data_IF_143790900225
#
_entry.id   IF_143790900225
#
_cell.length_a   1.000
_cell.length_b   1.000
_cell.length_c   1.000
_cell.angle_alpha   90.00
_cell.angle_beta   90.00
_cell.angle_gamma   90.00
#
_symmetry.space_group_name_H-M   'P 1'
#
loop_
_entity.id
_entity.type
_entity.pdbx_description
1 polymer ?
#
# COMPACT_ATOMS: atom_id res chain seq x y z
N UNK A 1 3.23 -8.32 -19.84
CA UNK A 1 3.29 -8.39 -18.09
C UNK A 1 2.90 -7.94 -17.13
N UNK A 2 2.30 -6.68 -17.61
CA UNK A 2 1.15 -6.27 -16.66
C UNK A 2 0.15 -7.53 -15.49
N UNK A 3 -0.68 -7.90 -16.70
CA UNK A 3 -1.99 -8.65 -16.86
C UNK A 3 -1.53 -10.21 -16.00
N UNK A 4 -0.11 -10.94 -15.75
CA UNK A 4 0.62 -11.94 -15.51
C UNK A 4 0.47 -11.89 -13.76
N UNK A 5 1.07 -10.75 -13.40
CA UNK A 5 1.11 -10.46 -11.95
C UNK A 5 -0.29 -10.07 -11.43
N UNK A 6 -1.48 -9.78 -11.91
CA UNK A 6 -2.41 -9.22 -11.62
C UNK A 6 -3.15 -10.54 -11.25
N UNK A 7 -3.26 -11.20 -12.22
CA UNK A 7 -3.95 -12.76 -12.24
C UNK A 7 -2.67 -13.86 -11.08
N UNK A 8 -2.00 -13.24 -11.03
CA UNK A 8 -0.95 -14.19 -9.72
C UNK A 8 -1.85 -14.12 -8.44
N UNK A 9 -1.78 -12.61 -8.49
CA UNK A 9 -2.27 -12.05 -7.27
C UNK A 9 -3.64 -12.27 -6.63
N UNK A 10 -4.62 -12.95 -7.81
CA UNK A 10 -6.03 -12.94 -7.41
C UNK A 10 -5.91 -14.46 -7.14
N UNK A 11 -5.13 -15.34 -7.52
CA UNK A 11 -4.98 -16.70 -7.78
C UNK A 11 -4.71 -16.74 -6.38
N UNK A 12 -3.30 -15.85 -5.77
CA UNK A 12 -2.79 -16.53 -4.17
C UNK A 12 -4.24 -15.68 -3.24
N UNK A 13 -5.32 -14.49 -3.73
CA UNK A 13 -6.27 -14.26 -2.92
C UNK A 13 -7.47 -15.24 -3.17
N UNK A 14 -7.92 -16.05 -3.80
CA UNK A 14 -8.67 -17.53 -4.10
C UNK A 14 -8.25 -18.14 -3.55
N UNK A 15 -7.11 -18.50 -3.09
CA UNK A 15 -6.86 -19.80 -2.61
C UNK A 15 -6.28 -19.58 -0.67
N UNK A 16 -5.72 -18.52 -0.48
CA UNK A 16 -6.17 -17.98 0.59
C UNK A 16 -7.33 -17.90 1.46
N UNK A 17 -8.99 -17.15 0.43
CA UNK A 17 -9.64 -17.38 0.82
C UNK A 17 -10.80 -17.99 0.02
N UNK A 18 -10.90 -19.15 -0.05
CA UNK A 18 -12.08 -20.60 -0.56
C UNK A 18 -13.29 -19.88 -0.38
N UNK A 19 -13.74 -18.92 0.79
CA UNK A 19 -15.48 -18.52 0.57
C UNK A 19 -15.78 -17.28 0.18
N UNK A 20 -14.80 -16.48 0.05
CA UNK A 20 -15.63 -15.02 -0.39
C UNK A 20 -16.11 -15.28 -1.73
N UNK A 21 -17.26 -15.37 -1.59
CA UNK A 21 -18.61 -15.03 -2.63
C UNK A 21 -18.46 -13.56 -2.92
N UNK A 22 -17.72 -13.27 -3.53
CA UNK A 22 -18.01 -11.86 -3.91
C UNK A 22 -18.87 -11.42 -4.05
N UNK A 23 -20.19 -11.00 -3.03
CA UNK A 23 -21.67 -10.74 -3.50
C UNK A 23 -20.82 -9.33 -4.44
N UNK A 24 -21.24 -8.81 -5.38
CA UNK A 24 -20.62 -7.87 -6.57
C UNK A 24 -21.30 -6.62 -5.39
N UNK A 25 -20.30 -5.79 -4.64
CA UNK A 25 -20.36 -4.79 -4.59
C UNK A 25 -21.01 -3.48 -5.14
N UNK A 26 -22.04 -3.86 -5.08
CA UNK A 26 -23.12 -2.66 -5.47
C UNK A 26 -21.99 -1.44 -5.36
N UNK A 27 -21.56 -0.68 -6.43
CA UNK A 27 -20.39 0.67 -6.17
C UNK A 27 -21.10 1.18 -5.27
N UNK A 28 -20.20 1.43 -4.21
CA UNK A 28 -20.33 1.93 -3.07
C UNK A 28 -20.62 3.46 -3.48
N UNK A 29 -21.78 3.91 -4.00
CA UNK A 29 -22.10 5.25 -4.17
C UNK A 29 -22.00 5.73 -3.11
N UNK A 30 -20.61 6.65 -2.86
CA UNK A 30 -20.85 7.46 -2.21
C UNK A 30 -22.10 8.48 -1.69
N UNK A 31 -22.63 7.63 -0.75
CA UNK A 31 -23.70 8.50 -0.28
C UNK A 31 -22.78 9.71 0.43
N UNK A 32 -23.18 11.06 -0.58
CA UNK A 32 -23.08 12.28 -0.10
C UNK A 32 -24.17 12.22 0.96
N UNK A 33 -23.60 12.04 2.48
CA UNK A 33 -24.35 12.44 3.53
C UNK A 33 -24.81 13.67 3.69
N UNK A 34 -26.58 13.84 3.33
CA UNK A 34 -27.11 14.86 2.69
C UNK A 34 -27.07 15.58 4.49
N UNK A 35 -25.97 15.83 4.96
CA UNK A 35 -26.12 16.95 6.29
C UNK A 35 -27.12 18.02 6.14
N UNK A 36 -28.15 17.46 6.64
CA UNK A 36 -29.70 18.05 6.54
C UNK A 36 -28.65 19.99 7.17
N UNK A 37 -29.08 20.75 5.96
CA UNK A 37 -28.94 22.04 5.92
C UNK A 37 -29.87 23.10 7.12
N UNK A 38 -30.57 22.44 8.07
CA UNK A 38 -30.97 23.42 9.49
C UNK A 38 -29.78 23.50 9.96
N UNK A 39 -29.10 23.81 10.47
CA UNK A 39 -28.41 24.18 11.91
C UNK A 39 -27.92 25.77 10.89
N UNK A 40 -28.80 26.84 11.55
CA UNK A 40 -28.27 28.17 11.21
C UNK A 40 -27.64 28.65 12.20
N UNK A 41 -25.88 28.83 11.47
CA UNK A 41 -24.85 29.17 12.02
C UNK A 41 -23.91 28.04 12.10
N UNK A 42 -22.90 27.82 10.43
CA UNK A 42 -22.43 27.81 10.13
C UNK A 42 -21.08 28.05 10.41
N UNK A 43 -20.21 26.99 11.37
CA UNK A 43 -18.84 27.42 12.12
C UNK A 43 -17.98 27.77 10.32
N UNK A 44 -16.92 28.52 10.70
CA UNK A 44 -16.27 28.63 10.02
C UNK A 44 -15.78 27.16 9.07
N UNK A 45 -14.91 26.31 10.26
CA UNK A 45 -14.60 25.23 9.69
C UNK A 45 -15.42 24.49 8.53
N UNK A 46 -16.87 24.90 8.91
CA UNK A 46 -17.88 23.67 8.41
C UNK A 46 -17.76 23.98 6.89
N UNK A 47 -17.56 25.57 6.99
CA UNK A 47 -17.67 26.16 5.48
C UNK A 47 -16.25 26.10 4.88
N UNK A 48 -15.06 26.16 5.58
CA UNK A 48 -13.90 25.34 4.60
C UNK A 48 -14.23 23.67 4.18
N UNK A 49 -14.52 23.20 5.23
CA UNK A 49 -14.66 21.62 5.04
C UNK A 49 -15.38 21.53 3.50
N UNK A 50 -16.78 22.08 3.71
CA UNK A 50 -17.66 22.18 1.98
C UNK A 50 -16.68 22.74 1.04
N UNK A 51 -16.40 24.00 1.48
CA UNK A 51 -15.42 24.47 0.14
C UNK A 51 -14.46 23.42 -0.68
N UNK A 52 -13.61 22.67 0.31
CA UNK A 52 -12.43 22.05 0.04
C UNK A 52 -13.40 20.30 -0.63
N UNK A 53 -13.64 20.22 -0.18
CA UNK A 53 -14.97 18.66 -0.57
C UNK A 53 -16.00 19.06 -1.76
N UNK A 54 -16.01 20.80 -2.49
CA UNK A 54 -16.24 20.59 -3.84
C UNK A 54 -15.48 20.83 -4.60
N UNK A 55 -13.94 21.02 -4.08
CA UNK A 55 -13.03 20.85 -5.26
C UNK A 55 -12.03 20.11 -5.19
N UNK A 56 -11.88 19.32 -4.09
CA UNK A 56 -10.87 17.64 -3.93
C UNK A 56 -11.29 16.72 -3.33
N UNK A 57 -10.84 15.68 -4.06
CA UNK A 57 -11.21 14.54 -2.95
C UNK A 57 -9.90 14.32 -2.74
N UNK A 58 -10.44 14.04 -1.22
CA UNK A 58 -9.34 13.20 -0.04
C UNK A 58 -9.04 12.20 0.57
N UNK A 59 -8.18 11.66 0.59
CA UNK A 59 -7.58 9.95 1.49
C UNK A 59 -6.86 9.97 1.90
N UNK A 60 -6.83 9.58 3.12
CA UNK A 60 -5.22 9.30 3.87
C UNK A 60 -4.79 8.12 3.71
N UNK A 61 -3.71 7.58 3.57
CA UNK A 61 -2.91 6.89 3.37
C UNK A 61 -2.30 6.17 4.43
N UNK A 62 -2.94 4.73 5.26
CA UNK A 62 -2.49 4.46 6.31
C UNK A 62 -0.99 3.91 6.59
N UNK A 63 -0.44 3.66 5.41
CA UNK A 63 0.74 2.96 5.46
C UNK A 63 2.12 4.30 5.54
N UNK A 64 1.62 5.04 4.79
CA UNK A 64 2.63 6.14 4.77
C UNK A 64 2.35 7.21 6.01
N UNK A 65 0.77 7.66 6.36
CA UNK A 65 0.80 8.81 7.14
C UNK A 65 0.30 9.61 6.40
N UNK A 66 0.04 9.43 5.24
CA UNK A 66 -0.11 11.03 4.56
C UNK A 66 -1.68 10.84 4.08
N UNK A 67 -1.89 12.41 3.92
CA UNK A 67 -3.37 12.49 3.10
C UNK A 67 -2.86 13.12 1.86
N UNK A 68 -3.47 12.55 0.72
CA UNK A 68 -3.85 12.57 -0.59
C UNK A 68 -4.41 13.11 -1.28
N UNK A 69 -4.60 13.81 -2.18
CA UNK A 69 -5.87 14.53 -3.26
C UNK A 69 -5.51 14.29 -4.19
N UNK A 70 -6.89 14.63 -4.80
CA UNK A 70 -6.90 15.29 -6.27
C UNK A 70 -8.33 16.14 -6.32
N UNK A 71 -8.29 16.62 -7.82
CA UNK A 71 -9.58 17.02 -8.53
C UNK A 71 -10.75 16.34 -8.21
N UNK A 72 -11.61 17.57 -7.19
CA UNK A 72 -12.83 16.49 -7.15
C UNK A 72 -13.80 16.02 -8.26
N UNK A 73 -13.96 14.95 -8.27
CA UNK A 73 -15.04 13.88 -9.28
C UNK A 73 -14.26 13.70 -10.90
N UNK A 74 -12.55 14.19 -10.49
CA UNK A 74 -11.47 13.44 -11.36
C UNK A 74 -11.06 12.14 -11.60
N UNK A 75 -12.48 11.43 -11.91
CA UNK A 75 -12.01 10.11 -11.80
C UNK A 75 -10.64 9.42 -12.80
N UNK A 76 -10.45 9.90 -14.05
CA UNK A 76 -9.06 10.01 -14.71
C UNK A 76 -7.61 10.32 -14.16
N UNK A 77 -7.94 11.25 -12.60
CA UNK A 77 -7.06 11.62 -12.02
C UNK A 77 -6.17 10.77 -11.11
N UNK A 78 -4.81 10.62 -11.37
CA UNK A 78 -4.66 9.53 -10.36
C UNK A 78 -4.49 10.78 -8.65
N UNK A 79 -4.30 10.07 -7.68
CA UNK A 79 -3.76 10.80 -6.05
C UNK A 79 -2.65 11.36 -6.40
N UNK A 80 -2.17 12.27 -5.14
CA UNK A 80 -0.88 12.68 -4.55
C UNK A 80 -0.49 13.39 -3.45
N UNK A 81 0.41 12.92 -3.35
CA UNK A 81 0.77 13.46 -1.71
C UNK A 81 0.45 14.75 -1.66
N UNK A 82 -0.23 15.39 -0.51
CA UNK A 82 -0.25 16.84 -0.48
C UNK A 82 0.87 17.28 0.54
N UNK A 83 1.45 18.55 -0.14
CA UNK A 83 2.86 18.76 0.29
C UNK A 83 2.32 20.03 1.31
N UNK A 84 3.56 20.56 0.90
CA UNK A 84 3.06 22.05 2.25
C UNK A 84 2.94 23.29 1.17
N UNK A 85 3.29 23.22 0.15
CA UNK A 85 3.12 24.24 -1.14
C UNK A 85 1.88 23.84 -1.70
N UNK A 86 1.15 22.71 -2.22
CA UNK A 86 -0.09 22.74 -1.98
C UNK A 86 -1.58 23.11 -0.95
N UNK A 87 -0.85 22.36 0.29
CA UNK A 87 -1.21 23.34 1.35
C UNK A 87 -1.28 24.90 1.45
N UNK A 88 -0.57 25.06 0.86
CA UNK A 88 -1.04 26.72 1.00
C UNK A 88 -1.13 27.75 -0.30
N UNK A 89 -1.34 26.22 -1.06
CA UNK A 89 -2.24 27.25 -2.09
C UNK A 89 -3.53 27.09 -1.62
N UNK A 90 -4.04 25.63 -1.45
CA UNK A 90 -5.69 25.66 -1.27
C UNK A 90 -5.85 26.36 -0.01
N UNK A 91 -4.76 27.08 1.00
CA UNK A 91 -4.89 28.23 2.16
C UNK A 91 -5.30 29.57 1.74
N UNK A 92 -4.25 30.18 0.59
CA UNK A 92 -4.57 31.04 -0.25
C UNK A 92 -5.66 31.05 -1.04
N UNK A 93 -6.31 30.21 -1.70
CA UNK A 93 -7.69 30.32 -2.59
C UNK A 93 -8.88 30.39 -1.45
N UNK A 94 -8.74 29.64 -0.96
CA UNK A 94 -10.31 29.84 0.16
C UNK A 94 -10.03 31.36 1.05
N UNK A 95 -9.17 31.86 1.36
CA UNK A 95 -9.12 33.31 1.46
C UNK A 95 -9.67 33.84 0.34
N UNK A 96 -8.91 34.22 -0.88
CA UNK A 96 -9.69 34.96 -1.72
C UNK A 96 -11.11 34.72 -2.20
N UNK A 97 -11.58 33.47 -1.87
CA UNK A 97 -13.12 33.31 -1.77
C UNK A 97 -13.74 33.85 -0.61
N UNK A 98 -12.95 34.71 0.54
CA UNK A 98 -13.50 35.56 1.50
C UNK A 98 -14.19 34.14 2.64
N UNK A 99 -13.54 33.39 2.30
CA UNK A 99 -13.47 32.26 3.74
C UNK A 99 -12.29 32.90 4.81
N UNK A 100 -12.48 32.40 6.44
CA UNK A 100 -11.37 32.72 7.25
C UNK A 100 -11.26 31.38 7.34
N UNK A 101 -9.49 31.48 6.81
CA UNK A 101 -8.48 30.22 6.88
C UNK A 101 -7.75 30.57 7.32
N UNK A 102 -7.13 30.29 8.92
CA UNK A 102 -5.97 30.38 9.02
C UNK A 102 -5.03 28.93 8.72
N UNK A 103 -3.99 29.09 9.45
CA UNK A 103 -3.17 28.08 8.72
C UNK A 103 -2.87 27.12 9.35
N UNK A 104 -3.27 26.36 10.57
CA UNK A 104 -3.54 25.35 11.12
C UNK A 104 -5.22 25.02 10.96
N UNK A 105 -5.90 25.12 10.12
CA UNK A 105 -7.62 25.24 9.73
C UNK A 105 -7.35 23.81 8.71
N UNK A 106 -6.74 24.18 7.97
CA UNK A 106 -6.70 23.04 6.61
C UNK A 106 -5.92 21.96 7.14
N UNK A 107 -4.27 21.45 7.67
CA UNK A 107 -3.82 20.93 8.48
C UNK A 107 -5.17 19.84 9.24
N UNK A 108 -5.21 20.84 9.90
CA UNK A 108 -6.61 19.90 11.14
C UNK A 108 -7.83 18.99 10.29
N UNK A 109 -7.89 19.65 9.25
CA UNK A 109 -9.05 19.34 9.08
C UNK A 109 -8.65 18.05 8.05
N UNK A 110 -7.80 17.83 7.35
CA UNK A 110 -7.20 16.72 6.65
C UNK A 110 -6.44 15.63 6.67
N UNK A 111 -5.58 15.82 8.77
CA UNK A 111 -5.19 15.06 8.78
C UNK A 111 -6.03 14.38 9.85
N UNK A 112 -7.75 15.05 10.24
CA UNK A 112 -8.71 14.30 10.82
C UNK A 112 -9.18 13.19 10.41
N UNK A 113 -9.84 12.10 11.80
CA UNK A 113 -10.86 11.19 10.94
C UNK A 113 -11.51 10.98 9.49
N UNK A 114 -12.47 12.79 9.69
CA UNK A 114 -13.23 12.89 8.14
C UNK A 114 -12.69 12.77 6.62
N UNK A 115 -11.38 12.78 7.01
CA UNK A 115 -10.53 12.15 5.92
C UNK A 115 -10.64 10.48 5.43
N UNK A 116 -11.11 10.04 4.61
CA UNK A 116 -11.75 8.36 5.09
C UNK A 116 -9.99 7.75 4.66
N UNK A 117 -10.01 6.80 5.60
CA UNK A 117 -8.36 5.95 5.87
C UNK A 117 -8.87 4.88 4.26
N UNK A 118 -7.22 4.75 3.75
CA UNK A 118 -6.93 3.55 2.82
C UNK A 118 -5.80 2.81 3.12
N UNK A 119 -6.02 1.64 3.06
CA UNK A 119 -5.00 0.77 3.08
C UNK A 119 -4.55 0.22 1.13
N UNK A 120 -3.46 0.89 0.79
CA UNK A 120 -2.92 0.88 -0.69
C UNK A 120 -3.38 -0.84 -1.46
N UNK A 121 -2.67 -1.94 -0.64
CA UNK A 121 -2.32 -3.01 -1.16
C UNK A 121 -3.93 -3.43 -0.84
N UNK A 122 -4.97 -3.27 0.19
CA UNK A 122 -6.39 -3.62 0.23
C UNK A 122 -7.38 -3.00 -0.90
N UNK A 123 -6.88 -1.69 -1.24
CA UNK A 123 -7.77 -1.31 -2.74
C UNK A 123 -7.14 -1.78 -3.64
N UNK A 124 -5.68 -1.99 -3.54
CA UNK A 124 -5.57 -2.83 -5.08
C UNK A 124 -5.78 -4.41 -5.35
N UNK A 125 -5.95 -4.82 -4.31
CA UNK A 125 -6.65 -6.38 -4.64
C UNK A 125 -8.19 -6.41 -4.52
N UNK A 126 -8.86 -5.30 -3.99
CA UNK A 126 -10.22 -5.18 -3.97
C UNK A 126 -10.33 -4.82 -5.66
N UNK A 127 -9.49 -4.12 -6.56
CA UNK A 127 -9.59 -3.71 -7.58
C UNK A 127 -9.67 -4.80 -8.88
N UNK A 128 -8.74 -6.05 -8.14
CA UNK A 128 -8.28 -6.48 -9.36
C UNK A 128 -9.44 -7.66 -9.76
N UNK A 129 -9.63 -8.20 -10.76
CA UNK A 129 -10.87 -9.06 -11.77
C UNK A 129 -10.68 -10.17 -11.13
N UNK A 130 -11.74 -11.36 -11.34
CA UNK A 130 -12.23 -12.17 -10.72
C UNK A 130 -10.96 -13.20 -11.48
N UNK A 131 -10.28 -14.25 -10.64
CA UNK A 131 -9.64 -15.77 -11.06
C UNK A 131 -10.02 -15.96 -12.05
N UNK A 132 -9.73 -16.31 -13.31
CA UNK A 132 -9.50 -17.23 -14.92
C UNK A 132 -9.73 -18.83 -14.44
N UNK A 133 -9.09 -18.82 -13.37
CA UNK A 133 -8.55 -20.11 -12.93
C UNK A 133 -7.69 -21.02 -13.18
N UNK A 134 -6.55 -19.78 -13.91
CA UNK A 134 -5.28 -20.50 -14.59
C UNK A 134 -3.97 -20.28 -13.07
N UNK A 135 -2.94 -21.41 -13.16
CA UNK A 135 -1.91 -21.35 -12.17
C UNK A 135 -1.34 -20.17 -12.66
N UNK A 136 -0.57 -19.28 -12.59
CA UNK A 136 0.35 -17.93 -12.89
C UNK A 136 1.81 -18.15 -12.07
N UNK A 137 1.19 -18.97 -10.94
CA UNK A 137 2.28 -19.05 -9.47
C UNK A 137 4.05 -19.77 -9.90
N UNK A 138 3.43 -21.02 -10.46
CA UNK A 138 4.13 -22.39 -10.97
C UNK A 138 4.39 -21.81 -12.04
N UNK A 139 4.28 -21.22 -13.52
CA UNK A 139 5.35 -20.59 -14.15
C UNK A 139 5.94 -19.55 -13.87
N UNK A 140 5.94 -18.43 -12.92
CA UNK A 140 6.76 -17.53 -12.25
C UNK A 140 7.90 -17.91 -11.39
N UNK A 141 7.77 -18.92 -10.69
CA UNK A 141 8.59 -19.74 -9.58
C UNK A 141 9.45 -20.60 -11.01
N UNK A 142 8.93 -21.00 -11.78
CA UNK A 142 9.84 -21.87 -12.46
C UNK A 142 10.98 -21.02 -13.66
N UNK A 143 10.86 -19.97 -13.45
CA UNK A 143 11.67 -18.72 -14.38
C UNK A 143 13.00 -18.72 -13.47
N UNK A 144 13.07 -19.15 -12.19
CA UNK A 144 14.38 -19.26 -10.99
C UNK A 144 14.70 -20.45 -10.92
N UNK A 145 13.98 -21.37 -10.95
CA UNK A 145 14.16 -22.66 -10.06
C UNK A 145 12.98 -23.79 -10.55
N UNK A 146 13.35 -24.60 -11.12
CA UNK A 146 12.34 -26.32 -11.23
C UNK A 146 12.70 -27.22 -9.60
N UNK A 147 13.59 -26.58 -8.43
CA UNK A 147 13.59 -27.32 -7.48
C UNK A 147 12.50 -27.70 -6.34
N UNK A 148 11.72 -28.64 -6.31
CA UNK A 148 10.48 -29.22 -5.56
C UNK A 148 10.51 -28.41 -4.24
N UNK A 149 11.47 -28.15 -4.02
CA UNK A 149 11.68 -26.88 -2.27
C UNK A 149 11.18 -26.00 -2.80
N UNK A 150 12.11 -25.13 -3.46
CA UNK A 150 11.84 -23.72 -4.55
C UNK A 150 10.33 -23.49 -4.31
N UNK A 151 9.99 -24.74 -5.41
CA UNK A 151 8.48 -24.59 -5.81
C UNK A 151 7.48 -24.65 -4.49
N UNK A 152 7.36 -25.23 -4.25
CA UNK A 152 6.41 -25.89 -2.64
C UNK A 152 7.07 -24.48 -1.76
N UNK A 153 7.72 -24.29 -1.55
CA UNK A 153 8.54 -23.07 -0.35
C UNK A 153 8.17 -21.20 -1.28
N UNK A 154 8.48 -21.40 -2.74
CA UNK A 154 7.55 -19.91 -3.14
C UNK A 154 6.07 -19.66 -2.92
N UNK A 155 5.07 -20.87 -3.23
CA UNK A 155 4.10 -20.91 -2.99
C UNK A 155 3.58 -20.76 -1.42
N UNK A 156 4.58 -20.96 -0.83
CA UNK A 156 4.11 -20.53 0.59
C UNK A 156 4.19 -19.43 1.01
N UNK A 157 5.37 -18.92 0.79
CA UNK A 157 5.89 -17.56 0.77
C UNK A 157 4.73 -16.40 -0.08
N UNK A 158 4.59 -16.21 -1.36
CA UNK A 158 3.68 -15.97 -2.23
C UNK A 158 2.27 -15.62 -1.64
N UNK A 159 1.62 -16.60 -0.86
CA UNK A 159 0.82 -16.44 0.47
C UNK A 159 0.75 -16.19 1.02
N UNK A 160 1.78 -16.06 1.95
CA UNK A 160 2.11 -15.41 3.08
C UNK A 160 2.35 -14.32 3.18
N UNK A 161 3.13 -13.58 1.89
CA UNK A 161 2.91 -11.74 1.37
C UNK A 161 2.03 -11.34 1.60
N UNK A 162 0.85 -12.25 0.54
CA UNK A 162 -0.58 -11.49 0.28
C UNK A 162 -1.21 -11.53 1.86
N UNK A 163 -0.99 -12.39 2.35
CA UNK A 163 -1.91 -12.63 3.64
C UNK A 163 -1.21 -10.94 4.47
N UNK A 164 -0.23 -10.70 4.62
CA UNK A 164 0.41 -9.85 5.52
C UNK A 164 -0.34 -8.45 4.80
N UNK A 165 -0.25 -8.50 3.51
CA UNK A 165 -0.94 -7.06 3.16
C UNK A 165 -2.35 -7.18 3.34
N UNK A 166 -2.87 -8.24 3.70
CA UNK A 166 -4.55 -8.25 3.71
C UNK A 166 -4.69 -7.90 5.34
N UNK A 167 -3.33 -7.78 6.72
CA UNK A 167 -3.94 -7.37 7.55
C UNK A 167 -4.29 -8.45 8.42
N UNK A 168 -3.90 -10.11 7.93
CA UNK A 168 -4.85 -11.22 9.00
C UNK A 168 -3.24 -11.38 9.67
N UNK A 169 -4.58 -11.75 11.11
CA UNK A 169 -3.55 -11.64 12.41
C UNK A 169 -3.77 -13.10 12.16
N UNK A 170 -2.28 -13.47 11.56
CA UNK A 170 -2.29 -15.37 11.96
C UNK A 170 -1.39 -15.13 13.26
N UNK A 171 -1.21 -16.23 14.10
CA UNK A 171 -0.35 -16.13 15.18
C UNK A 171 1.29 -16.24 14.74
N UNK A 172 1.75 -16.14 13.48
CA UNK A 172 3.11 -16.46 12.93
C UNK A 172 3.20 -15.49 11.92
N UNK A 173 4.65 -14.94 11.82
CA UNK A 173 4.70 -14.10 10.60
C UNK A 173 4.76 -14.82 9.35
N UNK A 174 5.40 -14.59 8.09
CA UNK A 174 5.29 -15.28 7.45
C UNK A 174 7.09 -15.58 6.96
N UNK A 175 7.13 -16.61 7.82
CA UNK A 175 8.69 -17.18 8.34
C UNK A 175 9.26 -17.96 7.16
N UNK A 176 8.60 -17.75 6.05
CA UNK A 176 9.48 -18.43 4.52
C UNK A 176 10.42 -17.08 4.11
N UNK A 177 11.73 -16.38 3.85
CA UNK A 177 12.31 -15.76 3.10
C UNK A 177 13.11 -16.36 1.93
N UNK A 178 12.87 -16.22 1.20
CA UNK A 178 13.67 -16.81 -0.30
C UNK A 178 14.85 -16.14 -0.84
N UNK A 179 15.96 -16.86 -0.58
CA UNK A 179 17.27 -16.32 -0.82
C UNK A 179 17.39 -16.93 -2.25
N UNK A 180 17.78 -15.69 -3.29
CA UNK A 180 18.24 -16.22 -4.42
C UNK A 180 19.95 -16.03 -4.60
N UNK A 181 20.57 -17.07 -4.95
CA UNK A 181 21.98 -17.72 -4.93
C UNK A 181 22.44 -17.12 -6.58
N UNK A 182 23.15 -16.79 -6.73
CA UNK A 182 23.97 -17.35 -8.36
C UNK A 182 25.63 -16.87 -8.17
N UNK A 183 26.14 -17.77 -9.08
CA UNK A 183 28.11 -17.28 -8.91
C UNK A 183 28.26 -16.28 -9.75
N UNK A 184 26.73 -15.98 -10.68
CA UNK A 184 26.57 -14.84 -12.15
C UNK A 184 26.13 -14.01 -12.17
N UNK A 185 26.94 -12.59 -12.06
CA UNK A 185 26.43 -11.10 -11.63
C UNK A 185 25.17 -11.03 -13.05
N UNK A 186 24.58 -10.35 -13.00
CA UNK A 186 23.70 -9.54 -13.65
C UNK A 186 22.41 -10.82 -14.43
N UNK A 187 21.81 -11.72 -13.78
CA UNK A 187 21.11 -12.35 -13.90
C UNK A 187 19.65 -11.97 -13.64
N UNK A 188 19.71 -10.97 -12.91
CA UNK A 188 17.86 -10.06 -12.98
C UNK A 188 17.93 -10.59 -11.50
N UNK A 189 18.49 -10.91 -10.60
CA UNK A 189 17.61 -10.57 -9.54
C UNK A 189 16.94 -9.80 -8.63
N UNK A 190 17.70 -9.03 -8.43
CA UNK A 190 17.49 -7.45 -8.07
C UNK A 190 15.97 -7.20 -8.71
N UNK A 191 16.07 -7.20 -10.52
CA UNK A 191 15.23 -6.90 -10.80
C UNK A 191 13.55 -7.78 -10.87
N UNK A 192 13.83 -9.26 -10.64
CA UNK A 192 12.65 -9.87 -10.72
C UNK A 192 12.36 -9.56 -9.47
N UNK A 193 13.20 -9.08 -8.48
CA UNK A 193 12.42 -8.82 -6.86
C UNK A 193 11.53 -7.40 -7.05
N UNK A 194 11.95 -6.29 -7.95
CA UNK A 194 11.35 -5.45 -7.95
C UNK A 194 9.79 -5.35 -9.16
N UNK A 195 9.93 -6.24 -9.60
CA UNK A 195 8.97 -6.86 -10.76
C UNK A 195 7.73 -7.80 -9.81
N UNK A 196 8.16 -8.13 -8.55
CA UNK A 196 6.86 -8.79 -7.75
C UNK A 196 5.95 -7.78 -7.32
N UNK A 197 6.00 -6.60 -7.31
CA UNK A 197 4.97 -5.63 -6.74
C UNK A 197 4.44 -5.03 -8.47
N UNK A 198 2.92 -5.02 -8.00
CA UNK A 198 2.59 -4.19 -9.47
C UNK A 198 3.06 -2.70 -9.26
N UNK A 199 3.00 -2.27 -10.72
CA UNK A 199 3.76 -0.46 -10.83
C UNK A 199 2.74 0.64 -9.58
N UNK A 200 1.50 0.12 -9.58
CA UNK A 200 0.46 0.86 -8.68
C UNK A 200 1.49 0.71 -7.42
N UNK A 201 1.69 -0.48 -6.74
CA UNK A 201 2.62 -0.77 -5.29
C UNK A 201 3.86 -0.45 -5.39
N UNK A 202 4.54 -0.11 -6.28
CA UNK A 202 6.17 0.44 -6.56
C UNK A 202 6.80 1.01 -5.63
N UNK A 203 5.83 1.99 -5.21
CA UNK A 203 6.50 2.71 -4.00
C UNK A 203 6.74 2.41 -2.30
N UNK A 204 5.95 0.81 -2.19
CA UNK A 204 6.18 0.23 -1.53
C UNK A 204 6.85 -1.29 -1.15
N UNK A 205 7.96 -0.91 -2.60
CA UNK A 205 8.98 -2.13 -2.40
C UNK A 205 10.20 -1.17 -2.16
N UNK A 206 11.22 -1.63 -1.23
CA UNK A 206 12.51 -1.28 -0.85
C UNK A 206 13.98 -2.27 -1.01
N UNK A 207 14.77 -1.48 -1.65
CA UNK A 207 16.13 -1.77 -1.85
C UNK A 207 16.66 -1.66 -0.56
N UNK A 208 17.23 -3.00 0.43
CA UNK A 208 18.30 -2.65 1.37
C UNK A 208 17.31 -2.05 2.75
N UNK A 209 17.72 -2.71 4.05
CA UNK A 209 17.30 -2.54 4.91
C UNK A 209 18.43 -1.97 5.47
N UNK A 210 18.25 -0.52 6.03
CA UNK A 210 19.42 -0.47 7.19
C UNK A 210 18.93 -0.51 8.47
N UNK A 211 20.37 -1.48 8.76
CA UNK A 211 20.09 -2.21 10.13
C UNK A 211 21.32 -1.00 10.89
N UNK A 212 21.76 -0.09 10.55
CA UNK A 212 23.02 0.70 11.71
C UNK A 212 21.57 0.98 12.63
N UNK A 213 22.82 1.22 14.27
CA UNK A 213 22.44 1.55 15.08
C UNK A 213 21.54 2.82 15.04
N UNK A 214 20.33 3.28 15.64
CA UNK A 214 19.85 4.40 15.40
C UNK A 214 18.63 4.77 14.17
N UNK A 215 18.61 3.83 12.94
CA UNK A 215 17.99 3.66 12.05
C UNK A 215 16.25 2.80 13.03
N UNK A 216 15.39 2.77 12.64
CA UNK A 216 14.08 2.36 12.49
C UNK A 216 13.59 1.08 11.62
N UNK A 217 14.07 0.60 11.32
CA UNK A 217 14.19 -0.86 10.47
C UNK A 217 12.23 -1.42 10.55
N UNK A 218 11.98 -1.21 11.90
CA UNK A 218 10.60 -2.01 11.82
C UNK A 218 9.87 -0.87 11.07
N UNK A 219 9.55 0.45 11.26
CA UNK A 219 8.82 1.58 10.34
C UNK A 219 9.33 1.09 9.06
N UNK A 220 10.10 1.11 8.17
CA UNK A 220 10.26 0.08 6.90
C UNK A 220 9.55 -0.59 6.51
N UNK A 221 9.73 -1.85 7.32
CA UNK A 221 9.06 -3.01 7.86
C UNK A 221 7.13 -2.92 7.53
N UNK A 222 6.71 -1.97 8.55
CA UNK A 222 5.10 -1.53 8.16
C UNK A 222 4.70 -1.29 7.42
N UNK A 223 5.60 0.03 6.47
CA UNK A 223 5.11 0.72 5.65
C UNK A 223 5.54 -0.11 3.71
N UNK A 224 6.38 -1.05 4.21
CA UNK A 224 6.55 -1.77 2.75
C UNK A 224 5.78 -3.22 2.61
N UNK A 225 5.45 -3.22 1.40
CA UNK A 225 5.02 -4.62 0.93
C UNK A 225 5.58 -5.81 0.76
N UNK A 226 7.08 -4.85 0.20
CA UNK A 226 8.59 -6.43 -0.03
C UNK A 226 9.31 -5.16 0.12
N UNK A 227 10.38 -6.07 1.00
CA UNK A 227 11.71 -5.54 1.39
C UNK A 227 12.89 -6.70 0.66
N UNK A 228 13.67 -5.95 -0.32
CA UNK A 228 14.95 -7.06 -1.11
C UNK A 228 16.24 -6.79 0.17
N UNK A 229 16.80 -7.51 0.56
CA UNK A 229 17.95 -7.36 0.76
C UNK A 229 19.42 -7.80 0.23
N UNK A 230 19.91 -7.02 -0.66
CA UNK A 230 20.90 -7.15 -1.52
C UNK A 230 21.80 -7.34 -0.72
N UNK A 231 22.54 -8.23 -1.33
CA UNK A 231 24.33 -8.21 -0.92
C UNK A 231 23.98 -8.75 0.69
N UNK A 232 22.99 -10.24 0.91
CA UNK A 232 23.18 -10.48 1.94
C UNK A 232 24.05 -11.05 2.63
N UNK A 233 25.15 -11.67 2.14
CA UNK A 233 26.44 -11.66 2.23
C UNK A 233 26.86 -10.93 3.55
N UNK A 234 27.04 -9.55 3.13
CA UNK A 234 27.59 -8.56 3.66
C UNK A 234 27.00 -8.14 5.23
N UNK A 235 25.94 -9.07 5.06
CA UNK A 235 25.56 -8.51 6.68
C UNK A 235 26.67 -9.21 8.07
N UNK A 236 27.00 -7.92 8.35
CA UNK A 236 28.22 -8.64 9.92
C UNK A 236 27.22 -9.47 10.56
N UNK A 237 28.33 -10.76 11.01
CA UNK A 237 27.57 -11.59 12.13
C UNK A 237 26.96 -10.97 13.47
N UNK A 238 27.11 -9.81 13.60
CA UNK A 238 27.17 -9.04 15.09
C UNK A 238 25.56 -8.51 14.24
N UNK A 239 25.32 -8.08 13.24
CA UNK A 239 23.32 -7.78 12.93
C UNK A 239 22.88 -8.91 12.31
N UNK A 240 23.51 -10.19 12.42
CA UNK A 240 22.15 -11.33 12.02
C UNK A 240 21.29 -11.71 12.98
N UNK A 241 21.62 -11.43 14.78
CA UNK A 241 20.32 -11.49 15.45
C UNK A 241 19.24 -9.97 15.90
N UNK A 242 19.91 -9.36 15.16
CA UNK A 242 19.01 -7.83 14.99
C UNK A 242 17.96 -8.64 13.69
N UNK A 243 18.28 -9.07 12.45
CA UNK A 243 17.81 -9.29 11.32
C UNK A 243 16.67 -10.14 11.81
N UNK A 244 17.52 -11.70 12.83
CA UNK A 244 16.52 -12.61 13.16
C UNK A 244 15.21 -12.39 14.10
N UNK A 245 15.51 -11.24 14.61
CA UNK A 245 14.31 -10.60 15.80
C UNK A 245 13.40 -9.85 14.59
N UNK A 246 13.90 -8.85 14.05
CA UNK A 246 13.12 -8.06 12.59
C UNK A 246 11.79 -9.23 11.91
N UNK A 247 12.69 -10.78 11.40
CA UNK A 247 12.05 -11.49 10.83
C UNK A 247 11.09 -11.96 11.35
N UNK A 248 10.80 -11.99 12.93
CA UNK A 248 10.17 -12.68 13.69
C UNK A 248 9.05 -11.77 14.65
N UNK A 249 9.34 -10.80 14.27
CA UNK A 249 8.10 -9.45 14.94
C UNK A 249 6.85 -9.04 13.74
N UNK A 250 6.83 -9.94 13.03
CA UNK A 250 5.42 -9.48 12.06
C UNK A 250 4.84 -11.05 12.11
#
# INVERSE_FOLDING_TARGET
MKNVFLQIFREMWSKCFPMATFTESQGVKHQLVNLDLRCKASSNTKKLETYLLQRFDFRYNCLTGVTEFRPAGASGVSFKPIDEREMNGMIIDARMQGLPCWHNDLPTLILSTKVESYNPFHLYMEELPCWDGKDRIEPLLRRVSENELWMKGGRYWLRGMVSQWMGRKRRHANTLTPILISDVQGLGKSTFCRQLLPDSLSAYYVDNLNLATGSCPEKKMVKNGLINLDEFDKISEKRQPDLKNLLQMM
#
